data_IF_101568177103
#
_entry.id   IF_101568177103
#
_cell.length_a   1.000
_cell.length_b   1.000
_cell.length_c   1.000
_cell.angle_alpha   90.00
_cell.angle_beta   90.00
_cell.angle_gamma   90.00
#
_symmetry.space_group_name_H-M   'P 1'
#
loop_
_entity.id
_entity.type
_entity.pdbx_description
1 polymer ?
#
# COMPACT_ATOMS: atom_id res chain seq x y z
N UNK A 1 41.02 -8.26 6.70
CA UNK A 1 40.05 -7.92 5.76
C UNK A 1 40.91 -7.98 4.47
N UNK A 2 40.10 -8.73 3.49
CA UNK A 2 40.72 -9.20 2.01
C UNK A 2 40.42 -8.06 0.82
N UNK A 3 41.44 -7.92 0.32
CA UNK A 3 41.34 -6.80 -1.12
C UNK A 3 39.90 -7.60 -1.68
N UNK A 4 39.55 -8.80 -1.89
CA UNK A 4 38.14 -9.13 -2.29
C UNK A 4 36.55 -8.36 -1.66
N UNK A 5 36.71 -8.10 -0.45
CA UNK A 5 35.90 -7.75 0.80
C UNK A 5 35.62 -6.24 0.36
N UNK A 6 36.43 -5.07 0.01
CA UNK A 6 36.75 -4.17 -0.01
C UNK A 6 35.84 -3.79 -1.71
N UNK A 7 35.99 -4.76 -2.69
CA UNK A 7 35.30 -4.25 -4.12
C UNK A 7 34.03 -5.05 -4.25
N UNK A 8 33.84 -5.97 -3.08
CA UNK A 8 32.28 -6.25 -3.01
C UNK A 8 31.81 -5.55 -2.78
N UNK A 9 31.56 -4.65 -1.48
CA UNK A 9 31.32 -3.43 -0.35
C UNK A 9 31.17 -2.24 -1.73
N UNK A 10 32.53 -2.07 -2.13
CA UNK A 10 32.38 -1.12 -3.32
C UNK A 10 30.77 -1.25 -4.23
N UNK A 11 31.07 -2.26 -4.61
CA UNK A 11 30.08 -2.53 -5.80
C UNK A 11 28.41 -2.69 -5.24
N UNK A 12 28.77 -2.81 -4.30
CA UNK A 12 26.89 -3.43 -3.31
C UNK A 12 26.20 -1.63 -3.51
N UNK A 13 27.79 -0.66 -2.82
CA UNK A 13 27.58 1.04 -2.82
C UNK A 13 27.36 1.85 -3.71
N UNK A 14 27.66 0.92 -5.28
CA UNK A 14 27.33 1.53 -6.36
C UNK A 14 25.94 1.41 -6.98
N UNK A 15 25.78 -0.11 -6.52
CA UNK A 15 24.25 -0.17 -6.75
C UNK A 15 23.08 0.25 -5.90
N UNK A 16 23.36 0.11 -4.87
CA UNK A 16 22.37 1.14 -3.95
C UNK A 16 22.06 2.73 -4.10
N UNK A 17 23.37 3.42 -4.39
CA UNK A 17 23.55 4.73 -5.34
C UNK A 17 22.68 4.71 -6.76
N UNK A 18 22.60 4.25 -7.43
CA UNK A 18 21.89 3.81 -8.58
C UNK A 18 20.66 3.94 -8.61
N UNK A 19 20.15 2.72 -7.71
CA UNK A 19 18.75 2.68 -7.37
C UNK A 19 18.20 3.53 -6.37
N UNK A 20 19.12 4.72 -6.10
CA UNK A 20 18.16 5.54 -4.97
C UNK A 20 18.36 6.77 -6.34
N UNK A 21 19.31 6.81 -7.02
CA UNK A 21 19.15 7.88 -8.24
C UNK A 21 17.71 7.75 -9.21
N UNK A 22 17.34 6.69 -9.49
CA UNK A 22 16.80 5.77 -9.94
C UNK A 22 15.38 6.30 -8.86
N UNK A 23 15.17 5.98 -7.75
CA UNK A 23 13.89 6.29 -7.00
C UNK A 23 13.79 8.38 -6.52
N UNK A 24 15.01 8.54 -6.94
CA UNK A 24 14.71 10.42 -6.33
C UNK A 24 14.37 10.38 -8.41
N UNK A 25 14.54 10.25 -9.40
CA UNK A 25 13.79 10.38 -10.33
C UNK A 25 12.38 10.26 -10.69
N UNK A 26 12.13 8.82 -10.14
CA UNK A 26 10.38 8.57 -9.80
C UNK A 26 9.91 9.66 -8.90
N UNK A 27 10.24 9.61 -7.87
CA UNK A 27 10.36 11.01 -6.65
C UNK A 27 9.99 12.30 -6.95
N UNK A 28 10.87 12.60 -8.34
CA UNK A 28 10.47 13.83 -9.03
C UNK A 28 9.76 13.79 -10.31
N UNK A 29 9.37 12.69 -10.90
CA UNK A 29 8.55 12.53 -11.86
C UNK A 29 6.95 12.61 -11.15
N UNK A 30 6.79 12.84 -10.02
CA UNK A 30 5.13 13.10 -9.28
C UNK A 30 4.23 12.69 -10.38
N UNK A 31 3.43 11.71 -10.00
CA UNK A 31 2.34 11.77 -11.49
C UNK A 31 1.06 12.60 -11.14
N UNK A 32 0.28 13.26 -12.04
CA UNK A 32 -0.87 14.42 -12.04
C UNK A 32 -1.75 13.37 -12.05
N UNK A 33 -1.31 12.13 -12.05
CA UNK A 33 -2.57 10.76 -12.79
C UNK A 33 -2.71 10.15 -11.87
N UNK A 34 -4.08 10.19 -11.29
CA UNK A 34 -4.27 8.07 -10.08
C UNK A 34 -3.94 6.97 -10.64
N UNK A 35 -3.68 6.07 -10.57
CA UNK A 35 -3.63 4.65 -11.03
C UNK A 35 -5.36 4.12 -11.31
N UNK A 36 -6.21 4.39 -10.04
CA UNK A 36 -7.64 4.46 -10.80
C UNK A 36 -7.92 5.85 -10.30
N UNK A 37 -9.59 5.67 -10.71
CA UNK A 37 -10.26 7.07 -10.62
C UNK A 37 -11.05 7.13 -8.88
N UNK A 38 -10.72 8.15 -8.71
CA UNK A 38 -11.35 8.47 -7.24
C UNK A 38 -11.85 9.93 -7.40
N UNK A 39 -13.50 10.30 -6.19
CA UNK A 39 -13.86 11.42 -6.57
C UNK A 39 -13.11 12.39 -6.20
N UNK A 40 -13.63 13.75 -6.36
CA UNK A 40 -12.82 15.06 -6.26
C UNK A 40 -12.71 14.97 -4.58
N UNK A 41 -13.76 14.82 -3.88
CA UNK A 41 -13.52 15.23 -2.74
C UNK A 41 -12.40 14.04 -2.31
N UNK A 42 -12.03 13.38 -2.31
CA UNK A 42 -11.07 12.68 -1.94
C UNK A 42 -9.87 12.69 -2.18
N UNK A 43 -9.62 12.86 -3.48
CA UNK A 43 -8.56 13.74 -4.06
C UNK A 43 -8.11 15.25 -3.20
N UNK A 44 -9.17 15.95 -3.51
CA UNK A 44 -8.49 17.24 -2.35
C UNK A 44 -8.36 16.93 -0.41
N UNK A 45 -8.50 16.01 -0.37
CA UNK A 45 -8.16 15.15 0.79
C UNK A 45 -7.34 14.69 1.13
N UNK A 46 -6.42 14.20 -0.15
CA UNK A 46 -5.42 13.57 -0.20
C UNK A 46 -4.14 14.07 -1.12
N UNK A 47 -3.51 15.40 -0.82
CA UNK A 47 -3.00 15.81 -1.71
C UNK A 47 -1.69 14.84 -2.43
N UNK A 48 -0.89 15.28 -3.47
CA UNK A 48 0.18 14.97 -3.87
C UNK A 48 1.32 14.77 -2.98
N UNK A 49 1.93 13.72 -2.72
CA UNK A 49 2.78 13.03 -1.67
C UNK A 49 3.92 14.01 -2.12
N UNK A 50 4.79 14.55 -1.08
CA UNK A 50 6.03 15.03 -2.13
C UNK A 50 7.40 14.81 -1.14
N UNK A 51 8.20 13.83 -2.13
CA UNK A 51 9.72 13.33 -1.14
C UNK A 51 11.01 13.87 -1.17
N UNK A 52 10.74 15.12 -1.18
CA UNK A 52 11.74 16.43 -1.42
C UNK A 52 12.62 16.04 -0.35
N UNK A 53 12.62 15.61 0.71
CA UNK A 53 13.37 15.63 1.90
C UNK A 53 14.76 14.77 1.66
N UNK A 54 14.33 13.24 0.93
CA UNK A 54 15.14 12.57 0.75
C UNK A 54 16.61 13.07 0.12
N UNK A 55 16.36 13.94 -0.76
CA UNK A 55 17.36 14.69 -1.52
C UNK A 55 18.05 15.59 -1.11
N UNK A 56 18.11 16.04 0.22
CA UNK A 56 18.83 16.57 1.21
C UNK A 56 19.93 16.17 2.11
N UNK A 57 19.23 14.39 2.42
CA UNK A 57 20.35 14.17 3.95
C UNK A 57 21.48 13.42 2.93
N UNK A 58 22.58 13.49 4.25
CA UNK A 58 23.99 12.44 4.15
C UNK A 58 23.52 11.36 4.34
N UNK A 59 22.73 10.91 5.14
CA UNK A 59 22.73 9.64 5.65
C UNK A 59 21.61 8.66 5.06
N UNK A 60 20.90 9.07 3.85
CA UNK A 60 20.11 8.18 3.06
C UNK A 60 21.00 6.99 2.46
N UNK A 61 21.81 7.02 2.34
CA UNK A 61 22.45 5.35 2.24
C UNK A 61 22.28 4.36 3.12
N UNK A 62 22.77 5.23 4.37
CA UNK A 62 22.85 4.07 5.60
C UNK A 62 21.41 3.75 5.86
N UNK A 63 20.31 5.00 5.79
CA UNK A 63 19.04 4.03 6.55
C UNK A 63 18.43 3.46 5.25
N UNK A 64 18.71 3.77 3.69
CA UNK A 64 18.45 3.02 2.94
C UNK A 64 18.65 1.25 3.10
N UNK A 65 19.92 1.32 3.60
CA UNK A 65 20.33 -0.28 3.72
C UNK A 65 19.79 -0.39 4.93
N UNK A 66 19.27 0.13 6.01
CA UNK A 66 19.07 -0.95 7.19
C UNK A 66 17.55 -0.78 6.84
N UNK A 67 16.63 0.12 6.35
CA UNK A 67 14.86 -0.50 5.84
C UNK A 67 15.45 -1.24 4.81
N UNK A 68 15.85 -1.66 3.52
CA UNK A 68 15.90 -2.99 3.27
C UNK A 68 16.30 -4.30 3.35
N UNK A 69 17.59 -4.17 4.79
CA UNK A 69 17.33 -5.16 5.59
C UNK A 69 16.46 -5.47 6.24
N UNK A 70 15.60 -4.52 6.61
CA UNK A 70 14.55 -4.84 8.39
C UNK A 70 13.41 -5.20 7.32
N UNK A 71 12.95 -4.73 6.17
CA UNK A 71 11.83 -5.03 5.41
C UNK A 71 11.78 -6.19 4.51
N UNK A 72 13.34 -6.96 4.63
CA UNK A 72 13.96 -8.02 3.85
C UNK A 72 13.56 -9.14 4.73
N UNK A 73 13.50 -8.70 6.06
CA UNK A 73 13.70 -9.67 7.61
C UNK A 73 12.04 -9.97 7.51
N UNK A 74 10.99 -9.09 7.35
CA UNK A 74 9.42 -9.23 7.68
C UNK A 74 9.42 -10.88 7.17
N UNK A 75 8.18 -11.98 7.97
CA UNK A 75 7.93 -12.33 8.12
C UNK A 75 6.50 -13.03 8.80
N UNK A 76 6.05 -14.13 8.39
CA UNK A 76 4.10 -13.93 9.16
C UNK A 76 4.49 -14.51 10.60
N UNK A 77 5.46 -14.28 11.42
CA UNK A 77 5.85 -14.65 12.98
C UNK A 77 5.68 -12.98 13.19
N UNK A 78 4.62 -13.42 13.91
CA UNK A 78 3.87 -12.07 14.67
C UNK A 78 4.94 -11.71 16.08
N UNK A 79 5.50 -12.06 16.51
CA UNK A 79 6.44 -11.59 17.55
C UNK A 79 7.46 -11.37 16.99
N UNK A 80 8.12 -11.80 15.68
CA UNK A 80 9.07 -11.33 15.10
C UNK A 80 8.72 -9.84 14.27
N UNK A 81 7.59 -9.66 14.06
CA UNK A 81 6.94 -8.67 13.37
C UNK A 81 7.17 -7.36 14.24
N UNK A 82 6.43 -7.54 15.59
CA UNK A 82 6.51 -6.65 16.93
C UNK A 82 7.89 -6.36 17.16
N UNK A 83 9.17 -6.96 17.37
CA UNK A 83 10.44 -6.36 17.42
C UNK A 83 10.75 -5.76 16.17
N UNK A 84 10.43 -5.82 14.65
CA UNK A 84 10.60 -5.20 14.21
C UNK A 84 9.74 -3.75 13.93
N UNK A 85 8.90 -3.45 14.60
CA UNK A 85 8.05 -2.46 14.38
C UNK A 85 8.76 -1.60 15.94
N UNK A 86 9.21 -2.05 16.64
CA UNK A 86 9.93 -1.34 18.27
C UNK A 86 11.26 -0.93 17.50
N UNK A 87 11.72 -1.28 16.66
CA UNK A 87 12.98 -1.26 15.94
C UNK A 87 13.11 0.43 15.02
N UNK A 88 12.01 -0.04 14.19
CA UNK A 88 11.19 0.88 13.45
C UNK A 88 10.69 2.58 14.04
N UNK A 89 9.76 2.29 15.38
CA UNK A 89 9.85 3.45 15.75
C UNK A 89 11.07 3.92 16.83
N UNK A 90 12.09 3.62 16.85
CA UNK A 90 13.69 5.03 16.77
C UNK A 90 13.90 5.56 15.90
N UNK A 91 12.99 5.38 14.38
CA UNK A 91 13.37 6.46 13.75
C UNK A 91 12.18 7.04 13.39
N UNK A 92 11.00 6.78 14.29
CA UNK A 92 9.86 7.08 13.30
C UNK A 92 9.72 8.95 13.31
N UNK A 93 10.57 9.90 14.04
CA UNK A 93 10.61 10.73 13.56
C UNK A 93 11.64 11.43 12.51
N UNK A 94 12.52 10.45 12.09
CA UNK A 94 13.48 10.81 10.80
C UNK A 94 12.77 10.54 9.18
N UNK A 95 12.35 12.36 9.13
CA UNK A 95 11.41 12.08 7.67
C UNK A 95 12.15 11.28 6.63
N UNK A 96 13.87 10.98 6.49
CA UNK A 96 14.19 10.34 5.07
C UNK A 96 13.77 8.87 5.57
N UNK A 97 13.82 8.35 6.77
CA UNK A 97 13.84 7.21 6.91
C UNK A 97 12.21 6.76 7.05
N UNK A 98 11.38 7.94 7.08
CA UNK A 98 9.75 7.62 6.61
C UNK A 98 9.57 7.65 5.34
N UNK A 99 10.31 8.41 4.52
CA UNK A 99 9.85 8.61 3.22
C UNK A 99 10.20 6.95 2.63
N UNK A 100 11.99 6.78 2.53
CA UNK A 100 12.78 5.31 2.18
C UNK A 100 11.56 4.46 2.43
N UNK A 101 11.21 4.07 4.06
CA UNK A 101 10.58 3.26 4.53
C UNK A 101 8.98 2.72 3.92
N UNK A 102 8.28 4.03 3.15
CA UNK A 102 6.94 4.26 2.60
C UNK A 102 7.37 3.52 1.04
N UNK A 103 8.79 3.99 0.77
CA UNK A 103 8.46 3.25 -0.66
C UNK A 103 8.88 2.28 -0.84
N UNK A 104 10.10 1.73 0.08
CA UNK A 104 10.25 0.17 0.40
C UNK A 104 8.88 -0.47 0.69
N UNK A 105 7.56 -0.29 1.35
CA UNK A 105 6.66 -0.84 1.83
C UNK A 105 5.80 -1.51 0.47
N UNK A 106 6.06 -0.01 -0.25
CA UNK A 106 5.39 0.19 -1.86
C UNK A 106 5.79 -0.64 -2.96
N UNK A 107 7.25 -1.31 -2.68
CA UNK A 107 7.74 -2.11 -3.51
C UNK A 107 7.84 -3.78 -3.12
N UNK A 108 7.94 -3.80 -1.85
CA UNK A 108 7.29 -5.37 -1.28
C UNK A 108 5.79 -5.25 -1.84
N UNK A 109 4.86 -4.50 -1.72
CA UNK A 109 3.84 -4.70 -2.49
C UNK A 109 3.57 -4.90 -3.46
N UNK A 110 4.25 -4.18 -4.75
CA UNK A 110 4.44 -4.95 -5.44
C UNK A 110 4.97 -6.10 -6.24
N UNK A 111 5.82 -6.26 -5.73
CA UNK A 111 6.42 -7.59 -5.66
C UNK A 111 5.97 -8.80 -4.46
N UNK A 112 5.90 -9.02 -3.36
CA UNK A 112 5.80 -10.20 -2.77
C UNK A 112 4.39 -10.35 -2.17
N UNK A 113 3.67 -8.97 -2.14
CA UNK A 113 2.22 -8.86 -2.04
C UNK A 113 1.30 -10.08 -3.17
N UNK A 114 2.00 -8.81 -4.15
CA UNK A 114 1.22 -9.28 -5.62
C UNK A 114 1.56 -10.76 -6.06
N UNK A 115 2.15 -11.26 -5.65
CA UNK A 115 2.83 -12.71 -5.78
C UNK A 115 2.07 -13.86 -4.47
N UNK A 116 2.28 -13.10 -3.27
CA UNK A 116 1.43 -14.04 -2.06
C UNK A 116 0.68 -12.65 -1.56
N UNK A 117 -0.87 -12.71 -2.13
CA UNK A 117 -1.43 -11.80 -1.30
C UNK A 117 -1.61 -11.70 0.19
N UNK A 118 -1.49 -12.77 1.12
CA UNK A 118 -1.69 -13.16 2.55
C UNK A 118 -0.23 -12.08 2.61
N UNK A 119 0.75 -12.32 2.04
CA UNK A 119 1.66 -11.48 2.87
C UNK A 119 1.64 -10.35 3.08
N UNK A 120 0.58 -9.33 2.60
CA UNK A 120 -0.17 -7.74 3.19
C UNK A 120 -0.53 -7.64 4.55
N UNK A 121 -0.26 -8.92 5.52
CA UNK A 121 -0.86 -9.48 6.82
C UNK A 121 0.49 -8.51 7.73
N UNK A 122 1.24 -9.25 7.44
CA UNK A 122 2.96 -8.77 8.33
C UNK A 122 2.96 -7.03 8.30
N UNK A 123 3.04 -6.65 6.60
CA UNK A 123 3.40 -5.16 6.34
C UNK A 123 2.72 -4.16 7.03
N UNK A 124 0.98 -4.46 6.49
CA UNK A 124 -0.04 -3.75 6.97
C UNK A 124 0.02 -3.52 8.99
N UNK A 125 0.68 -4.66 9.51
CA UNK A 125 0.42 -4.64 10.83
C UNK A 125 1.36 -3.85 11.14
N UNK A 126 2.74 -3.87 10.92
CA UNK A 126 3.73 -2.71 10.64
C UNK A 126 3.36 -1.48 10.64
N UNK A 127 2.63 -0.92 9.56
CA UNK A 127 2.44 0.25 9.18
C UNK A 127 1.68 0.66 9.96
N UNK A 128 0.59 0.00 10.55
CA UNK A 128 -0.11 0.20 11.32
C UNK A 128 -0.38 0.70 12.69
N UNK A 129 1.41 0.07 12.95
CA UNK A 129 1.58 0.46 14.48
C UNK A 129 2.75 1.39 14.76
N UNK A 130 2.74 2.04 13.95
CA UNK A 130 3.63 3.51 13.62
C UNK A 130 2.60 4.62 13.43
N UNK A 131 3.44 5.97 13.22
CA UNK A 131 2.32 7.08 13.46
C UNK A 131 1.45 7.40 12.21
N UNK A 132 0.51 7.50 12.87
CA UNK A 132 -0.68 7.76 12.16
C UNK A 132 -0.50 8.42 10.54
N UNK A 133 0.67 9.27 10.14
CA UNK A 133 1.05 10.03 9.36
C UNK A 133 1.46 8.98 8.24
N UNK A 134 1.93 7.63 8.32
CA UNK A 134 2.69 6.62 7.50
C UNK A 134 1.55 5.93 6.85
N UNK A 135 0.17 6.22 7.43
CA UNK A 135 -1.17 5.58 6.78
C UNK A 135 -1.15 6.33 5.70
N UNK A 136 -1.80 7.89 5.90
CA UNK A 136 -1.91 8.77 5.06
C UNK A 136 -0.80 9.30 4.21
N UNK A 137 0.46 8.95 4.25
CA UNK A 137 1.41 9.23 2.98
C UNK A 137 1.74 8.18 2.24
N UNK A 138 1.32 6.67 3.31
CA UNK A 138 1.44 5.30 2.09
C UNK A 138 0.22 6.01 1.22
N UNK A 139 -1.33 5.81 1.29
CA UNK A 139 -2.23 6.15 0.62
C UNK A 139 -2.43 7.06 -0.59
N UNK A 140 -1.56 8.49 0.08
CA UNK A 140 -0.90 9.57 -0.98
C UNK A 140 0.08 8.79 -2.64
N UNK A 141 1.30 8.20 -1.71
CA UNK A 141 2.38 7.81 -2.03
C UNK A 141 1.17 6.20 -3.45
N UNK A 142 0.38 5.73 -2.72
CA UNK A 142 -0.26 4.24 -3.61
C UNK A 142 -1.11 5.40 -4.52
N UNK A 143 -1.94 6.45 -4.40
CA UNK A 143 -2.79 6.21 -5.31
C UNK A 143 -1.91 7.10 -6.49
N UNK A 144 -0.77 7.64 -6.92
CA UNK A 144 -0.08 8.47 -7.62
C UNK A 144 1.13 7.45 -8.25
N UNK A 145 1.27 6.12 -7.99
CA UNK A 145 2.02 5.48 -8.68
C UNK A 145 1.60 4.40 -9.88
N UNK A 146 2.59 4.40 -10.42
CA UNK A 146 2.41 3.66 -11.86
C UNK A 146 2.63 2.06 -11.32
N UNK A 147 1.47 1.35 -11.58
CA UNK A 147 1.37 -0.13 -10.99
C UNK A 147 0.39 -0.55 -12.32
N UNK A 148 0.75 -2.31 -12.66
CA UNK A 148 -0.06 -2.67 -13.64
C UNK A 148 -0.61 -3.64 -13.23
N UNK A 149 -1.71 -4.87 -13.52
CA UNK A 149 -2.74 -5.48 -13.03
C UNK A 149 -2.43 -6.26 -12.20
N UNK A 150 -1.15 -6.77 -12.47
CA UNK A 150 -0.67 -7.96 -11.20
C UNK A 150 0.07 -7.33 -9.88
N UNK A 151 0.66 -6.06 -10.25
CA UNK A 151 0.97 -5.25 -9.02
C UNK A 151 0.17 -4.94 -8.05
N UNK A 152 -1.10 -4.03 -8.50
CA UNK A 152 -1.75 -3.11 -8.07
C UNK A 152 -2.64 -3.41 -6.59
N UNK A 153 -2.92 -4.99 -6.86
CA UNK A 153 -3.94 -5.58 -6.06
C UNK A 153 -2.94 -6.14 -4.96
N UNK A 154 -1.14 -5.90 -4.94
CA UNK A 154 -0.39 -5.87 -3.41
C UNK A 154 -0.03 -4.42 -2.91
N UNK A 155 -0.10 -3.51 -3.70
CA UNK A 155 0.10 -2.44 -3.12
C UNK A 155 -1.08 -2.21 -2.39
N UNK A 156 -2.42 -2.23 -2.73
CA UNK A 156 -3.81 -1.45 -2.64
C UNK A 156 -4.47 -2.77 -0.91
N UNK A 157 -3.71 -4.35 -1.48
CA UNK A 157 -3.62 -4.87 0.04
C UNK A 157 -3.33 -4.70 1.38
N UNK A 158 -1.87 -3.98 1.26
CA UNK A 158 -1.53 -2.98 2.55
C UNK A 158 -2.23 -1.84 2.94
N UNK A 159 -2.82 -1.11 2.39
CA UNK A 159 -3.60 -0.23 2.73
C UNK A 159 -4.69 -0.60 3.35
N UNK A 160 -5.35 -1.15 2.28
CA UNK A 160 -6.76 -2.31 3.25
C UNK A 160 -6.62 -2.84 4.60
N UNK A 161 -5.31 -3.52 4.49
CA UNK A 161 -4.95 -4.55 5.95
C UNK A 161 -4.15 -3.53 6.68
N UNK A 162 -3.42 -2.37 6.60
CA UNK A 162 -3.41 -1.22 8.13
C UNK A 162 -4.93 -0.95 8.16
N UNK A 163 -6.06 -0.45 7.03
CA UNK A 163 -7.78 0.23 7.91
C UNK A 163 -8.13 -1.18 8.67
N UNK A 164 -8.17 -2.21 8.03
CA UNK A 164 -7.83 -3.99 9.47
C UNK A 164 -8.04 -3.91 10.27
N UNK A 165 -6.40 -3.29 10.77
CA UNK A 165 -5.67 -3.60 11.84
C UNK A 165 -6.09 -2.37 12.63
N UNK A 166 -6.55 -1.15 12.31
CA UNK A 166 -6.57 0.00 13.04
C UNK A 166 -8.00 -0.44 13.25
N UNK A 167 -9.00 -0.96 12.88
CA UNK A 167 -10.69 -1.14 12.81
C UNK A 167 -11.38 0.22 12.24
N UNK A 168 -10.25 0.43 11.39
CA UNK A 168 -11.02 2.30 10.81
C UNK A 168 -11.87 1.80 9.75
N UNK A 169 -13.05 1.44 9.92
CA UNK A 169 -14.42 1.50 9.41
C UNK A 169 -14.99 2.44 8.52
N UNK A 170 -14.33 4.18 9.33
CA UNK A 170 -14.90 5.20 8.51
C UNK A 170 -13.84 5.16 7.47
N UNK A 171 -12.42 5.54 6.99
CA UNK A 171 -11.66 5.41 6.00
C UNK A 171 -11.92 4.33 4.84
N UNK A 172 -12.44 2.99 5.58
CA UNK A 172 -12.78 1.99 4.16
C UNK A 172 -13.81 2.71 3.80
N UNK A 173 -15.16 2.96 4.42
CA UNK A 173 -16.20 3.22 3.56
C UNK A 173 -16.12 4.77 2.73
N UNK A 174 -15.38 5.76 3.08
CA UNK A 174 -14.79 6.78 2.50
C UNK A 174 -13.46 6.25 1.52
N UNK A 175 -13.21 5.66 1.49
CA UNK A 175 -12.53 4.87 0.45
C UNK A 175 -13.56 4.35 -0.62
N UNK A 176 -14.05 3.42 -0.30
CA UNK A 176 -15.09 2.82 -1.26
C UNK A 176 -16.13 3.65 -1.78
N UNK A 177 -17.11 4.86 -1.13
CA UNK A 177 -17.58 6.09 -1.57
C UNK A 177 -17.00 6.42 -2.60
N UNK A 178 -15.50 6.89 -2.75
CA UNK A 178 -14.59 7.53 -3.26
C UNK A 178 -14.53 7.22 -4.62
N UNK A 179 -14.54 5.74 -4.65
CA UNK A 179 -14.21 4.55 -5.88
C UNK A 179 -15.26 4.61 -6.47
N UNK A 180 -16.44 4.46 -5.71
CA UNK A 180 -17.79 3.75 -6.61
C UNK A 180 -18.84 5.24 -7.02
N UNK A 181 -18.18 6.47 -6.91
CA UNK A 181 -18.67 7.31 -7.09
C UNK A 181 -18.10 8.23 -8.60
N UNK A 182 -17.33 7.34 -9.35
CA UNK A 182 -16.56 7.71 -10.69
C UNK A 182 -16.65 6.39 -11.37
N UNK A 183 -16.58 6.85 -12.63
CA UNK A 183 -16.24 5.58 -13.43
C UNK A 183 -15.34 5.19 -13.75
N UNK A 184 -15.05 3.64 -13.20
CA UNK A 184 -13.77 2.72 -12.87
C UNK A 184 -13.25 2.50 -14.50
N UNK A 185 -11.56 2.65 -14.00
CA UNK A 185 -11.14 2.03 -15.32
C UNK A 185 -10.55 0.70 -15.33
N UNK A 186 -9.65 0.11 -16.14
CA UNK A 186 -9.52 -1.26 -16.36
C UNK A 186 -8.86 -1.79 -14.68
N UNK A 187 -8.22 -0.96 -13.89
CA UNK A 187 -7.92 -1.81 -12.90
C UNK A 187 -8.83 -1.25 -11.28
N UNK A 188 -9.60 -0.57 -11.53
CA UNK A 188 -10.10 -0.83 -10.51
C UNK A 188 -11.11 -1.95 -10.19
N UNK A 189 -11.33 -3.00 -10.86
CA UNK A 189 -12.03 -4.14 -10.49
C UNK A 189 -11.17 -4.78 -9.74
N UNK A 190 -10.21 -4.93 -10.05
CA UNK A 190 -9.00 -5.43 -8.94
C UNK A 190 -8.62 -4.60 -8.00
N UNK A 191 -8.75 -3.99 -7.65
CA UNK A 191 -8.83 -2.67 -6.06
C UNK A 191 -9.96 -3.53 -5.75
N UNK A 192 -11.05 -2.87 -6.08
CA UNK A 192 -12.33 -3.43 -5.19
C UNK A 192 -12.62 -5.15 -4.87
N UNK A 193 -11.75 -5.98 -5.57
CA UNK A 193 -11.74 -7.26 -5.40
C UNK A 193 -10.50 -7.54 -4.00
N UNK A 194 -10.29 -6.95 -3.87
CA UNK A 194 -8.81 -6.81 -3.03
C UNK A 194 -9.63 -6.19 -1.70
N UNK A 195 -10.47 -5.02 -1.93
CA UNK A 195 -11.05 -4.13 -0.48
C UNK A 195 -12.19 -5.07 -0.57
N UNK A 196 -12.89 -5.81 -1.02
CA UNK A 196 -13.75 -6.47 -0.39
C UNK A 196 -13.17 -8.22 0.13
N UNK A 197 -11.94 -8.50 -0.21
CA UNK A 197 -11.52 -9.85 0.13
C UNK A 197 -10.96 -9.42 1.28
N UNK A 198 -10.71 -8.09 2.15
CA UNK A 198 -9.86 -7.89 3.25
C UNK A 198 -10.78 -7.44 4.21
N UNK A 199 -11.43 -6.20 3.47
CA UNK A 199 -12.54 -5.18 4.45
C UNK A 199 -14.03 -5.58 4.97
N UNK A 200 -14.39 -6.73 4.25
CA UNK A 200 -15.54 -7.43 4.16
C UNK A 200 -16.21 -7.80 5.77
N UNK A 201 -15.13 -8.76 6.35
CA UNK A 201 -15.63 -8.78 7.82
C UNK A 201 -15.43 -7.44 8.85
N UNK A 202 -14.60 -6.60 8.55
CA UNK A 202 -14.75 -5.12 9.34
C UNK A 202 -15.93 -4.18 8.88
N UNK A 203 -16.68 -4.45 7.73
CA UNK A 203 -17.68 -3.69 7.32
C UNK A 203 -19.00 -4.01 7.70
N UNK A 204 -18.96 -5.56 7.42
CA UNK A 204 -20.07 -6.74 8.36
C UNK A 204 -20.30 -6.90 9.81
N UNK A 205 -19.55 -6.48 9.92
CA UNK A 205 -19.38 -6.37 12.29
C UNK A 205 -19.98 -4.62 12.57
N UNK A 206 -19.81 -4.04 11.86
CA UNK A 206 -20.10 -2.93 11.77
C UNK A 206 -21.39 -2.65 11.16
N UNK A 207 -22.08 -3.03 9.97
CA UNK A 207 -22.93 -2.62 9.51
C UNK A 207 -23.46 -3.38 8.32
N UNK A 208 -24.17 -4.49 8.48
CA UNK A 208 -24.28 -5.93 7.74
C UNK A 208 -25.02 -4.92 6.59
N UNK A 209 -26.55 -4.41 7.17
CA UNK A 209 -27.23 -4.01 6.44
C UNK A 209 -26.85 -3.16 5.13
N UNK A 210 -25.75 -1.89 5.50
CA UNK A 210 -25.04 -1.31 4.21
C UNK A 210 -24.51 -2.21 3.67
N UNK A 211 -24.00 -3.27 4.11
CA UNK A 211 -23.23 -4.21 2.78
C UNK A 211 -24.23 -4.36 2.35
N UNK A 212 -25.33 -5.11 2.50
CA UNK A 212 -26.53 -5.39 1.62
C UNK A 212 -26.61 -4.73 0.20
N UNK A 213 -26.65 -3.09 0.85
CA UNK A 213 -27.02 -2.01 0.04
C UNK A 213 -25.95 -1.85 -1.29
N UNK A 214 -24.66 -2.34 -0.83
CA UNK A 214 -23.50 -2.10 -1.71
C UNK A 214 -23.41 -3.16 -2.26
N UNK A 215 -23.97 -4.63 -1.99
CA UNK A 215 -23.86 -5.85 -3.05
C UNK A 215 -24.83 -5.30 -4.34
N UNK A 216 -26.02 -4.84 -3.67
CA UNK A 216 -26.72 -4.64 -4.46
C UNK A 216 -27.15 -3.50 -5.69
N UNK A 217 -26.27 -2.17 -5.19
CA UNK A 217 -25.24 -1.27 -5.74
C UNK A 217 -24.57 -1.88 -7.15
N UNK A 218 -23.51 -2.39 -6.44
CA UNK A 218 -22.42 -3.00 -7.24
C UNK A 218 -22.91 -3.84 -8.52
N UNK A 219 -24.11 -4.70 -8.19
CA UNK A 219 -25.13 -5.61 -8.75
C UNK A 219 -25.73 -4.68 -9.91
N UNK A 220 -26.31 -4.00 -9.47
CA UNK A 220 -27.43 -3.34 -10.48
C UNK A 220 -26.56 -2.62 -11.70
N UNK A 221 -25.67 -1.62 -11.03
CA UNK A 221 -25.18 -0.16 -11.30
C UNK A 221 -23.39 -0.42 -12.31
N UNK A 222 -22.64 -0.86 -11.12
CA UNK A 222 -20.96 -0.97 -11.03
C UNK A 222 -20.65 -2.03 -11.90
N UNK A 223 -20.96 -3.18 -11.53
CA UNK A 223 -20.46 -4.75 -12.07
C UNK A 223 -19.92 -4.59 -13.53
N UNK A 224 -21.31 -4.03 -14.33
CA UNK A 224 -21.38 -3.58 -15.51
C UNK A 224 -20.32 -2.90 -16.28
N UNK A 225 -20.32 -1.44 -15.73
CA UNK A 225 -19.10 -0.97 -15.94
C UNK A 225 -17.63 -1.56 -16.02
N UNK A 226 -17.62 -2.66 -15.54
CA UNK A 226 -15.79 -2.86 -15.10
C UNK A 226 -15.67 -3.88 -16.16
N UNK A 227 -16.92 -4.96 -16.48
CA UNK A 227 -16.36 -5.20 -17.60
C UNK A 227 -15.29 -6.78 -17.42
N UNK A 228 -15.16 -7.24 -15.54
CA UNK A 228 -14.75 -8.75 -14.87
C UNK A 228 -15.44 -9.47 -14.51
N UNK A 229 -16.33 -10.05 -15.32
CA UNK A 229 -17.44 -11.33 -14.58
C UNK A 229 -16.55 -12.32 -13.95
N UNK A 230 -15.38 -12.35 -13.69
CA UNK A 230 -14.98 -13.42 -13.09
C UNK A 230 -14.60 -12.83 -11.39
N UNK A 231 -13.95 -11.33 -11.40
CA UNK A 231 -13.87 -10.17 -10.61
C UNK A 231 -15.35 -10.40 -9.50
N UNK A 232 -16.06 -10.27 -10.66
CA UNK A 232 -17.79 -9.85 -10.34
C UNK A 232 -18.21 -10.96 -9.31
N UNK A 233 -17.62 -12.16 -9.81
CA UNK A 233 -18.42 -13.39 -9.00
C UNK A 233 -17.75 -13.59 -7.70
N UNK A 234 -16.17 -13.15 -7.38
CA UNK A 234 -15.56 -13.62 -6.20
C UNK A 234 -16.22 -12.34 -5.07
N UNK A 235 -16.12 -11.03 -5.88
CA UNK A 235 -16.51 -10.37 -4.89
C UNK A 235 -17.88 -10.98 -4.37
N UNK A 236 -19.06 -10.69 -4.97
CA UNK A 236 -20.15 -11.52 -4.92
C UNK A 236 -20.23 -12.47 -3.86
N UNK A 237 -19.35 -13.55 -3.93
CA UNK A 237 -19.40 -14.49 -2.73
C UNK A 237 -18.70 -14.09 -1.80
N UNK A 238 -17.11 -13.63 -1.73
CA UNK A 238 -16.32 -12.66 -0.89
C UNK A 238 -17.80 -11.73 0.18
N UNK A 239 -18.88 -11.03 -0.28
CA UNK A 239 -19.65 -10.67 0.52
C UNK A 239 -20.43 -11.28 0.78
N UNK A 240 -21.05 -12.10 0.45
CA UNK A 240 -22.18 -12.97 1.32
C UNK A 240 -21.84 -14.11 2.00
N UNK A 241 -20.17 -14.21 2.36
CA UNK A 241 -19.68 -15.16 3.71
C UNK A 241 -20.58 -14.19 4.91
N UNK A 242 -20.47 -13.06 4.85
CA UNK A 242 -21.02 -12.00 5.87
C UNK A 242 -22.20 -11.35 5.89
N UNK A 243 -22.78 -11.94 5.08
CA UNK A 243 -24.58 -11.66 4.70
C UNK A 243 -25.59 -12.40 5.30
#
# INVERSE_FOLDING_TARGET
>A
MTQDNNEELLQTYIKQKEELEKLISELKSQMNTTNIPFSRYFLEKHEIYNASKILKSENVVELKIFVNKKCNQISTDIQHTYNIVSEFKKYENDEVFFDLFLLKILDQGKIQVASKIDFFKPLSFITSNLDPRYENHYLRLLMYKNVNEDEIKGVYAIYFGILYFKNDYAGAWEFLASVLNVEPNSLTAYVLEVYFYILTELLSKTCKKRLEKILRYLQNFYFQKMNNKPIEIRIIQKINEFL
#
